data_IF_494696194996
#
_entry.id   IF_494696194996
#
_cell.length_a   1.000
_cell.length_b   1.000
_cell.length_c   1.000
_cell.angle_alpha   90.00
_cell.angle_beta   90.00
_cell.angle_gamma   90.00
#
_symmetry.space_group_name_H-M   'P 1'
#
loop_
_entity.id
_entity.type
_entity.pdbx_description
1 polymer ?
#
# COMPACT_ATOMS: atom_id res chain seq x y z
N UNK A 1 -3.36 13.21 -19.23
CA UNK A 1 -3.57 12.00 -18.11
C UNK A 1 -5.21 12.18 -17.54
N UNK A 2 -6.07 11.16 -17.63
CA UNK A 2 -6.97 11.21 -17.22
C UNK A 2 -6.90 10.56 -15.87
N UNK A 3 -7.42 11.38 -14.32
CA UNK A 3 -7.24 10.66 -13.43
C UNK A 3 -8.81 10.60 -12.99
N UNK A 4 -9.07 9.05 -12.55
CA UNK A 4 -9.90 8.85 -11.50
C UNK A 4 -9.82 9.18 -10.20
N UNK A 5 -11.11 9.67 -9.55
CA UNK A 5 -11.23 9.84 -7.87
C UNK A 5 -12.01 9.13 -7.21
N UNK A 6 -12.47 9.09 -5.98
CA UNK A 6 -13.85 8.36 -5.20
C UNK A 6 -13.77 9.70 -4.60
N UNK A 7 -14.33 10.80 -5.01
CA UNK A 7 -14.62 12.24 -4.87
C UNK A 7 -16.40 12.19 -4.39
N UNK A 8 -16.84 11.17 -5.48
CA UNK A 8 -18.37 11.09 -5.03
C UNK A 8 -18.97 9.73 -3.52
N UNK A 9 -17.59 9.16 -3.29
CA UNK A 9 -17.71 8.65 -1.96
C UNK A 9 -17.06 9.38 -0.97
N UNK A 10 -16.83 10.92 -1.47
CA UNK A 10 -16.26 11.49 0.16
C UNK A 10 -14.71 11.70 0.18
N UNK A 11 -14.06 10.90 -0.46
CA UNK A 11 -12.75 10.25 -0.70
C UNK A 11 -11.49 10.87 -1.54
N UNK A 12 -11.72 11.70 -1.99
CA UNK A 12 -11.09 12.20 -3.53
C UNK A 12 -9.59 12.01 -3.29
N UNK A 13 -8.81 11.76 -2.11
CA UNK A 13 -7.43 11.68 -2.31
C UNK A 13 -7.64 9.94 -2.61
N UNK A 14 -8.43 8.75 -2.65
CA UNK A 14 -7.96 7.74 -3.11
C UNK A 14 -8.10 7.99 -4.91
N UNK A 15 -7.30 8.18 -5.74
CA UNK A 15 -6.95 8.54 -7.04
C UNK A 15 -6.42 7.43 -7.42
N UNK A 16 -6.60 7.21 -8.91
CA UNK A 16 -5.64 6.02 -10.22
C UNK A 16 -6.00 6.79 -11.20
N UNK A 17 -4.69 6.57 -11.89
CA UNK A 17 -4.25 6.80 -13.24
C UNK A 17 -3.09 6.02 -13.63
N UNK A 18 -2.54 6.18 -15.27
CA UNK A 18 -1.99 5.48 -15.58
C UNK A 18 -0.96 5.52 -16.81
N UNK A 19 0.16 5.58 -16.70
CA UNK A 19 1.22 6.35 -17.07
C UNK A 19 2.37 5.26 -18.01
N UNK A 20 2.33 5.41 -19.28
CA UNK A 20 3.40 4.24 -19.57
C UNK A 20 3.07 2.66 -19.47
N UNK A 21 1.89 2.83 -19.92
CA UNK A 21 1.47 1.00 -19.36
C UNK A 21 1.77 0.49 -17.96
N UNK A 22 1.67 1.64 -16.77
CA UNK A 22 1.51 1.51 -15.90
C UNK A 22 0.30 1.96 -15.09
N UNK A 23 -0.34 1.33 -14.39
CA UNK A 23 -1.13 1.58 -13.59
C UNK A 23 -0.91 2.25 -12.10
N UNK A 24 -1.20 2.97 -11.63
CA UNK A 24 -1.08 4.00 -10.37
C UNK A 24 -2.32 4.23 -9.46
N UNK A 25 -1.93 3.68 -8.34
CA UNK A 25 -3.01 4.03 -6.85
C UNK A 25 -2.72 4.45 -5.71
N UNK A 26 -3.39 5.50 -5.29
CA UNK A 26 -3.19 6.16 -4.44
C UNK A 26 -4.62 5.78 -3.58
N UNK A 27 -4.09 5.10 -1.82
CA UNK A 27 -5.22 4.69 -1.49
C UNK A 27 -4.71 5.26 0.08
N UNK A 28 -6.11 5.72 0.06
CA UNK A 28 -6.20 6.15 1.95
C UNK A 28 -6.16 5.17 2.93
N UNK A 29 -5.05 4.53 3.07
CA UNK A 29 -4.44 3.80 4.13
C UNK A 29 -3.84 4.25 5.60
N UNK A 30 -4.48 4.07 6.91
CA UNK A 30 -3.47 4.69 7.67
C UNK A 30 -2.75 3.87 8.76
N UNK A 31 -2.19 4.26 9.17
CA UNK A 31 -1.33 3.82 10.07
C UNK A 31 -2.06 3.36 11.23
N UNK A 32 -2.12 3.05 12.54
CA UNK A 32 -2.63 2.97 13.97
C UNK A 32 -3.33 1.63 13.78
N UNK A 33 -3.43 0.36 13.19
CA UNK A 33 -3.76 -0.37 12.53
C UNK A 33 -5.13 -0.13 11.48
N UNK A 34 -4.60 0.36 10.61
CA UNK A 34 -6.08 1.41 9.88
C UNK A 34 -7.32 2.08 10.52
N UNK A 35 -6.52 3.08 11.82
CA UNK A 35 -7.17 3.85 12.32
C UNK A 35 -8.21 2.80 13.79
N UNK A 36 -7.91 2.04 13.85
CA UNK A 36 -8.64 1.09 14.80
C UNK A 36 -8.31 1.39 16.11
N UNK A 37 -7.20 1.86 16.41
CA UNK A 37 -6.42 2.23 17.83
C UNK A 37 -7.41 3.11 17.92
N UNK A 38 -7.57 3.30 19.28
CA UNK A 38 -8.77 4.49 19.85
C UNK A 38 -8.01 6.35 20.12
N UNK A 39 -9.09 6.84 19.51
CA UNK A 39 -8.22 7.89 19.32
C UNK A 39 -7.97 8.55 20.28
N UNK A 40 -7.06 8.54 20.85
CA UNK A 40 -6.75 8.91 22.31
C UNK A 40 -6.09 10.45 22.40
N UNK A 41 -5.79 11.07 21.09
CA UNK A 41 -5.83 12.71 20.89
C UNK A 41 -7.06 13.40 21.56
N UNK A 42 -8.41 12.60 21.37
CA UNK A 42 -9.70 13.07 21.67
C UNK A 42 -9.72 12.66 23.03
N UNK A 43 -8.50 12.19 23.32
CA UNK A 43 -9.45 11.58 25.04
C UNK A 43 -10.33 10.21 24.98
N UNK A 44 -10.29 9.53 24.14
CA UNK A 44 -10.85 8.06 23.99
C UNK A 44 -10.36 7.30 23.92
N UNK A 45 -10.43 6.12 24.91
CA UNK A 45 -10.10 4.81 25.75
C UNK A 45 -10.38 3.62 24.51
N UNK A 46 -11.48 3.63 23.98
CA UNK A 46 -12.04 2.41 23.17
C UNK A 46 -12.41 3.41 21.76
N UNK A 47 -12.26 2.80 20.75
CA UNK A 47 -12.66 2.66 19.69
C UNK A 47 -14.28 3.39 19.16
N UNK A 48 -14.66 4.66 18.96
CA UNK A 48 -16.12 5.04 18.93
C UNK A 48 -16.88 4.76 17.81
N UNK A 49 -18.07 4.00 17.73
CA UNK A 49 -18.70 3.84 16.44
C UNK A 49 -18.66 5.38 15.89
N UNK A 50 -18.76 6.28 15.79
CA UNK A 50 -18.20 7.13 14.53
C UNK A 50 -16.60 7.09 13.71
N UNK A 51 -15.87 6.57 14.73
CA UNK A 51 -14.32 5.81 14.45
C UNK A 51 -14.85 4.43 13.55
N UNK A 52 -15.00 3.51 13.93
CA UNK A 52 -15.82 2.36 13.55
C UNK A 52 -16.18 2.59 11.86
N UNK A 53 -17.62 3.34 11.68
CA UNK A 53 -18.09 3.53 10.89
C UNK A 53 -17.38 4.40 9.63
N UNK A 54 -16.61 5.05 10.06
CA UNK A 54 -15.17 5.58 9.34
C UNK A 54 -14.59 4.56 8.46
N UNK A 55 -14.03 3.66 9.54
CA UNK A 55 -12.65 2.80 9.11
C UNK A 55 -13.43 1.71 7.67
N UNK A 56 -14.55 1.34 8.38
CA UNK A 56 -15.22 0.64 7.77
C UNK A 56 -15.76 1.45 5.93
N UNK A 57 -16.46 2.52 5.73
CA UNK A 57 -16.48 3.45 4.47
C UNK A 57 -15.30 3.36 3.66
N UNK A 58 -14.02 4.05 4.71
CA UNK A 58 -12.81 3.94 3.80
C UNK A 58 -12.25 2.96 3.37
N UNK A 59 -12.21 1.42 4.08
CA UNK A 59 -11.98 0.51 3.63
C UNK A 59 -12.45 -0.22 2.70
N UNK A 60 -13.89 -0.50 3.00
CA UNK A 60 -14.68 -0.66 1.08
C UNK A 60 -14.25 0.21 0.11
N UNK A 61 -14.11 1.45 0.37
CA UNK A 61 -13.59 2.48 -1.15
C UNK A 61 -12.21 2.04 -1.40
N UNK A 62 -11.37 1.85 -0.84
CA UNK A 62 -10.12 1.16 -0.68
C UNK A 62 -9.66 0.04 -1.57
N UNK A 63 -10.47 -1.24 -0.87
CA UNK A 63 -10.81 -2.18 -1.38
C UNK A 63 -11.22 -2.20 -2.90
N UNK A 64 -12.08 -1.49 -3.16
CA UNK A 64 -12.76 -1.08 -4.28
C UNK A 64 -12.06 -0.48 -5.59
N UNK A 65 -11.18 0.36 -4.66
CA UNK A 65 -9.85 0.95 -5.65
C UNK A 65 -8.97 0.59 -5.89
N UNK A 66 -8.40 -1.20 -5.35
CA UNK A 66 -7.45 -1.86 -5.43
C UNK A 66 -8.06 -2.96 -6.45
N UNK A 67 -9.19 -3.41 -6.40
CA UNK A 67 -9.54 -4.03 -7.39
C UNK A 67 -9.93 -3.48 -8.95
N UNK A 68 -10.24 -2.45 -8.58
CA UNK A 68 -11.03 -1.10 -10.14
C UNK A 68 -9.23 -1.29 -10.80
N UNK A 69 -8.42 -0.98 -10.04
CA UNK A 69 -7.23 -0.56 -10.59
C UNK A 69 -6.40 -2.10 -11.01
N UNK A 70 -6.25 -3.21 -10.62
CA UNK A 70 -5.90 -4.38 -11.52
C UNK A 70 -7.12 -4.74 -12.76
N UNK A 71 -8.51 -4.79 -12.62
CA UNK A 71 -9.25 -4.85 -13.38
C UNK A 71 -8.69 -3.71 -14.45
N UNK A 72 -8.94 -2.74 -14.21
CA UNK A 72 -8.23 -1.73 -15.26
C UNK A 72 -7.13 -1.81 -16.14
N UNK A 73 -6.00 -1.76 -15.26
CA UNK A 73 -4.41 -2.70 -15.83
C UNK A 73 -5.01 -3.74 -16.26
N UNK A 74 -5.06 -4.88 -16.18
CA UNK A 74 -5.44 -5.76 -17.25
C UNK A 74 -6.34 -5.79 -18.59
N UNK A 75 -7.68 -5.29 -18.36
CA UNK A 75 -7.69 -4.76 -19.62
C UNK A 75 -6.92 -3.93 -20.46
N UNK A 76 -5.98 -2.91 -20.18
CA UNK A 76 -5.11 -2.43 -20.71
C UNK A 76 -3.73 -3.42 -21.28
N UNK A 77 -3.53 -3.88 -20.62
CA UNK A 77 -2.82 -5.00 -20.99
C UNK A 77 -1.62 -3.99 -19.82
N UNK A 78 -1.51 -3.54 -18.97
CA UNK A 78 -0.55 -2.81 -18.28
C UNK A 78 0.73 -3.57 -18.10
N UNK A 79 2.01 -3.35 -17.79
CA UNK A 79 3.42 -3.60 -17.44
C UNK A 79 3.23 -4.00 -15.91
N UNK A 80 2.57 -3.05 -15.13
CA UNK A 80 2.60 -3.20 -13.55
C UNK A 80 1.57 -2.51 -13.19
N UNK A 81 1.57 -2.52 -11.91
CA UNK A 81 0.81 -1.86 -10.95
C UNK A 81 1.38 -1.57 -10.15
N UNK A 82 1.27 -0.20 -9.27
CA UNK A 82 1.97 0.93 -8.49
C UNK A 82 0.86 1.10 -7.64
N UNK A 83 1.08 0.67 -6.28
CA UNK A 83 0.28 1.08 -5.09
C UNK A 83 1.01 2.23 -4.60
N UNK A 84 0.12 3.30 -3.46
CA UNK A 84 1.15 3.99 -2.95
C UNK A 84 -0.21 4.85 -1.29
N UNK A 85 0.20 4.25 -0.48
CA UNK A 85 -0.29 4.51 0.58
C UNK A 85 0.75 5.65 2.04
N UNK A 86 -0.17 5.57 2.90
CA UNK A 86 0.63 6.07 4.18
C UNK A 86 0.95 4.64 5.08
N UNK A 87 0.24 4.31 5.36
CA UNK A 87 0.66 3.31 6.31
C UNK A 87 1.53 1.45 5.82
N UNK A 88 2.30 1.84 7.02
CA UNK A 88 2.94 0.36 6.57
C UNK A 88 2.62 -0.55 7.20
N UNK A 89 1.99 -1.03 6.86
CA UNK A 89 0.78 -2.64 6.68
C UNK A 89 2.32 -3.91 7.29
N UNK A 90 3.49 -3.79 6.92
CA UNK A 90 4.17 -4.74 7.22
C UNK A 90 5.61 -3.73 7.98
N UNK A 91 5.36 -3.01 8.84
CA UNK A 91 6.50 -2.42 9.38
C UNK A 91 7.17 -3.44 10.62
N UNK A 92 8.81 -3.56 10.51
CA UNK A 92 9.44 -4.95 11.02
C UNK A 92 9.39 -4.34 12.49
N UNK A 93 8.94 -3.37 12.89
CA UNK A 93 9.15 -3.17 14.60
C UNK A 93 8.11 -3.41 15.32
N UNK A 94 6.82 -3.83 14.45
CA UNK A 94 5.52 -4.50 15.50
C UNK A 94 5.74 -6.41 14.95
N UNK A 95 6.72 -6.32 14.83
CA UNK A 95 6.42 -7.81 14.03
C UNK A 95 6.64 -8.65 15.37
N UNK A 96 7.13 -8.45 16.13
CA UNK A 96 7.19 -9.24 17.39
C UNK A 96 5.85 -9.36 17.87
N UNK A 97 5.05 -7.92 18.13
CA UNK A 97 3.71 -8.04 18.64
C UNK A 97 2.76 -8.43 17.64
N UNK A 98 2.80 -8.29 16.53
CA UNK A 98 2.23 -8.82 15.45
C UNK A 98 1.97 -10.90 15.33
N UNK A 99 3.51 -10.87 15.61
CA UNK A 99 3.24 -12.06 16.12
C UNK A 99 2.57 -12.68 17.35
N UNK A 100 3.10 -11.77 18.37
CA UNK A 100 2.19 -12.78 19.59
C UNK A 100 0.79 -12.66 19.72
N UNK A 101 0.36 -11.20 18.78
CA UNK A 101 -1.21 -11.29 18.91
C UNK A 101 -1.59 -10.51 17.24
N UNK A 102 -2.15 -11.64 16.71
CA UNK A 102 -2.20 -10.99 15.16
C UNK A 102 -3.36 -10.42 15.04
N UNK A 103 -4.05 -9.98 16.14
CA UNK A 103 -5.12 -8.87 16.08
C UNK A 103 -4.95 -7.45 16.40
N UNK A 104 -3.89 -7.07 16.51
CA UNK A 104 -3.06 -5.86 16.21
C UNK A 104 -3.24 -5.31 14.59
N UNK A 105 -2.78 -6.38 13.85
CA UNK A 105 -2.83 -6.11 12.34
C UNK A 105 -4.18 -6.00 11.79
N UNK A 106 -5.28 -6.30 12.65
CA UNK A 106 -6.65 -6.79 11.71
C UNK A 106 -7.49 -5.50 11.22
N UNK A 107 -7.21 -4.57 11.08
CA UNK A 107 -7.65 -3.28 10.08
C UNK A 107 -7.20 -3.26 8.58
N UNK A 108 -5.59 -3.94 9.08
CA UNK A 108 -5.16 -4.51 7.37
C UNK A 108 -5.28 -5.78 6.99
N UNK A 109 -6.07 -6.28 7.56
CA UNK A 109 -6.20 -8.27 6.94
C UNK A 109 -6.88 -8.01 5.58
N UNK A 110 -7.81 -7.44 5.36
CA UNK A 110 -8.99 -7.78 4.32
C UNK A 110 -8.28 -6.80 3.39
N UNK A 111 -7.64 -5.66 3.46
CA UNK A 111 -7.18 -4.89 2.80
C UNK A 111 -5.39 -5.88 2.20
N UNK A 112 -4.84 -6.45 3.01
CA UNK A 112 -3.67 -7.10 2.59
C UNK A 112 -3.75 -8.23 1.40
N UNK A 113 -5.24 -9.59 1.97
CA UNK A 113 -5.96 -10.32 1.48
C UNK A 113 -6.32 -9.57 0.13
N UNK A 114 -6.84 -8.79 0.15
CA UNK A 114 -7.41 -7.81 -1.75
C UNK A 114 -6.25 -8.45 -2.42
N UNK A 115 -4.77 -7.09 -1.55
CA UNK A 115 -3.67 -6.72 -2.47
C UNK A 115 -2.85 -8.29 -2.85
N UNK A 116 -2.94 -9.20 -2.12
CA UNK A 116 -2.73 -11.21 -2.38
C UNK A 116 -3.07 -11.64 -3.51
N UNK A 117 -4.69 -11.35 -3.77
CA UNK A 117 -5.71 -11.95 -4.48
C UNK A 117 -5.36 -11.06 -5.68
N UNK A 118 -5.36 -9.97 -5.88
CA UNK A 118 -5.16 -9.57 -7.05
C UNK A 118 -3.85 -9.44 -7.62
N UNK A 119 -2.37 -9.23 -6.81
CA UNK A 119 -1.23 -9.46 -7.64
C UNK A 119 -0.81 -10.85 -7.78
N UNK A 120 -1.46 -12.22 -7.20
CA UNK A 120 -1.30 -13.51 -7.49
C UNK A 120 -2.36 -13.54 -9.12
N UNK A 121 -3.27 -12.74 -9.38
CA UNK A 121 -3.92 -13.42 -10.64
C UNK A 121 -3.39 -12.24 -11.61
N UNK A 122 -2.50 -11.59 -11.42
CA UNK A 122 -1.95 -10.23 -12.51
C UNK A 122 -0.88 -10.56 -13.03
N UNK A 123 -0.47 -10.93 -14.32
CA UNK A 123 0.67 -11.60 -15.12
C UNK A 123 2.21 -10.58 -14.94
N UNK A 124 1.95 -9.75 -14.09
CA UNK A 124 3.22 -8.56 -14.14
C UNK A 124 3.58 -7.75 -13.07
N UNK A 125 4.58 -7.29 -12.21
CA UNK A 125 5.34 -6.69 -11.32
C UNK A 125 4.61 -5.71 -10.82
N UNK A 126 4.02 -5.67 -9.18
CA UNK A 126 3.48 -4.88 -8.48
C UNK A 126 4.05 -4.64 -7.51
N UNK A 127 3.83 -3.25 -7.04
CA UNK A 127 4.95 -2.49 -6.43
C UNK A 127 3.97 -2.28 -5.13
N UNK A 128 4.32 -2.11 -3.91
CA UNK A 128 3.81 -0.95 -3.06
C UNK A 128 4.47 -0.01 -2.38
N UNK A 129 4.37 1.16 -2.54
CA UNK A 129 5.05 2.39 -2.00
C UNK A 129 4.80 2.76 -0.58
N UNK A 130 5.17 2.78 0.25
CA UNK A 130 4.52 3.16 1.77
C UNK A 130 5.41 4.01 2.39
N UNK A 131 5.04 4.78 3.43
CA UNK A 131 5.78 5.65 4.46
C UNK A 131 5.93 5.53 6.04
N UNK A 132 5.11 5.90 6.97
CA UNK A 132 4.98 5.60 8.12
C UNK A 132 6.18 4.57 9.41
N UNK A 133 6.51 3.43 8.99
CA UNK A 133 7.87 3.49 9.39
C UNK A 133 9.12 4.22 9.60
N UNK A 134 8.87 5.11 8.52
CA UNK A 134 9.72 6.09 8.38
C UNK A 134 11.54 5.65 8.25
N UNK A 135 11.96 4.65 7.62
CA UNK A 135 13.08 3.95 7.58
C UNK A 135 13.06 3.66 6.16
N UNK A 136 14.16 4.00 5.15
CA UNK A 136 14.16 3.32 4.01
C UNK A 136 14.27 1.83 4.21
N UNK A 137 13.13 1.33 3.19
CA UNK A 137 13.62 -0.21 2.64
C UNK A 137 12.94 -0.57 1.33
N UNK A 138 13.76 -2.14 1.06
CA UNK A 138 13.27 -2.93 -0.21
C UNK A 138 13.02 -4.17 -0.10
N UNK A 139 11.89 -4.59 0.25
CA UNK A 139 11.68 -5.79 0.43
C UNK A 139 10.43 -6.77 -0.16
N UNK A 140 10.45 -8.05 0.19
CA UNK A 140 8.90 -8.64 -0.70
C UNK A 140 8.34 -9.24 0.69
N UNK A 141 7.55 -8.21 1.51
CA UNK A 141 6.98 -8.70 2.60
C UNK A 141 5.95 -9.74 2.72
N UNK A 142 5.60 -10.59 1.79
CA UNK A 142 4.85 -11.70 0.76
C UNK A 142 5.21 -12.66 0.50
N UNK A 143 6.65 -12.45 0.03
CA UNK A 143 7.52 -13.54 -0.39
C UNK A 143 6.84 -15.15 0.38
N UNK A 144 7.32 -16.08 -0.01
CA UNK A 144 7.35 -17.60 0.60
C UNK A 144 8.30 -17.73 1.93
N UNK A 145 7.60 -18.37 2.92
CA UNK A 145 8.41 -17.96 3.89
C UNK A 145 8.14 -16.98 4.95
N UNK A 146 7.73 -15.60 4.49
CA UNK A 146 7.50 -14.58 5.40
C UNK A 146 6.82 -14.89 6.42
N UNK A 147 7.02 -14.10 7.69
CA UNK A 147 6.08 -14.22 8.99
C UNK A 147 5.35 -13.23 8.80
N UNK A 148 4.42 -12.34 7.80
CA UNK A 148 3.43 -11.67 7.32
C UNK A 148 2.23 -12.45 7.13
N UNK A 149 2.94 -13.75 6.13
CA UNK A 149 1.93 -14.60 6.25
C UNK A 149 0.82 -15.45 6.83
N UNK A 150 2.02 -15.38 7.93
CA UNK A 150 1.04 -16.09 9.09
C UNK A 150 0.45 -15.53 10.10
N UNK A 151 0.76 -14.19 10.41
CA UNK A 151 0.08 -12.61 10.77
C UNK A 151 -1.21 -12.54 10.30
N UNK A 152 -1.06 -12.44 9.03
CA UNK A 152 -2.33 -11.99 8.04
C UNK A 152 -3.06 -13.68 7.87
N UNK A 153 -2.37 -14.54 7.77
CA UNK A 153 -3.69 -15.42 7.49
C UNK A 153 -3.91 -15.90 5.97
N UNK A 154 -2.34 -15.62 5.52
CA UNK A 154 -2.92 -15.60 4.18
C UNK A 154 -1.59 -16.16 2.87
N UNK A 155 -1.68 -16.78 1.57
CA UNK A 155 -1.01 -17.26 0.73
C UNK A 155 0.30 -16.32 0.53
N UNK A 156 1.84 -16.59 -0.02
CA UNK A 156 2.43 -15.92 -0.62
C UNK A 156 2.04 -15.18 -2.00
N UNK A 157 2.03 -13.92 -1.90
CA UNK A 157 2.29 -12.66 -3.72
C UNK A 157 3.95 -12.46 -3.87
N UNK A 158 4.96 -13.51 -4.44
CA UNK A 158 6.06 -13.35 -4.21
C UNK A 158 6.59 -12.26 -5.29
N UNK A 159 5.68 -11.77 -6.45
CA UNK A 159 6.03 -10.90 -7.47
C UNK A 159 5.38 -9.58 -6.55
N UNK A 160 5.08 -9.19 -5.71
CA UNK A 160 4.73 -7.62 -4.58
C UNK A 160 5.93 -7.53 -4.11
N UNK A 161 6.68 -6.43 -4.95
CA UNK A 161 7.79 -5.53 -3.74
C UNK A 161 7.13 -4.34 -3.31
N UNK A 162 7.68 -4.44 -2.06
CA UNK A 162 7.38 -3.12 -1.29
C UNK A 162 8.66 -2.53 -1.28
N UNK A 163 8.66 -0.65 -1.63
CA UNK A 163 9.39 0.30 -1.04
C UNK A 163 8.78 0.97 0.18
N UNK A 164 9.79 1.38 1.39
CA UNK A 164 9.32 1.93 2.67
C UNK A 164 9.98 3.70 2.24
N UNK A 165 9.84 4.83 2.26
CA UNK A 165 10.37 5.94 2.21
C UNK A 165 10.47 6.53 3.50
N UNK A 166 11.88 6.60 3.63
CA UNK A 166 12.38 7.97 4.47
C UNK A 166 11.31 8.96 5.58
N UNK A 167 11.08 8.95 6.81
CA UNK A 167 10.32 10.23 7.06
C UNK A 167 10.62 10.70 8.20
N UNK A 168 9.74 12.06 8.94
CA UNK A 168 10.51 12.54 9.99
C UNK A 168 11.66 12.67 10.39
N UNK A 169 12.28 12.51 11.13
CA UNK A 169 13.53 12.39 12.02
C UNK A 169 15.08 12.14 10.43
N UNK A 170 14.43 11.24 9.77
CA UNK A 170 15.47 10.26 8.80
C UNK A 170 15.38 11.14 7.37
N UNK A 171 14.05 12.40 7.22
CA UNK A 171 13.86 13.13 6.09
C UNK A 171 14.95 13.79 5.65
N UNK A 172 16.11 13.42 4.96
CA UNK A 172 17.08 13.65 4.69
C UNK A 172 16.99 13.79 3.00
N UNK A 173 16.46 13.03 2.08
CA UNK A 173 16.11 12.55 1.35
C UNK A 173 14.54 12.51 0.51
N UNK A 174 14.35 12.59 -0.81
CA UNK A 174 13.35 11.75 -1.19
C UNK A 174 13.26 11.21 -2.16
N UNK A 175 12.38 10.09 -2.53
CA UNK A 175 12.95 8.67 -3.07
C UNK A 175 12.20 9.56 -4.65
N UNK A 176 13.04 9.14 -5.84
CA UNK A 176 12.41 9.35 -6.66
C UNK A 176 12.32 7.98 -7.45
N UNK A 177 11.22 7.80 -8.44
CA UNK A 177 10.46 6.66 -8.87
C UNK A 177 10.61 7.31 -10.62
N UNK A 178 10.75 6.43 -11.40
CA UNK A 178 10.91 6.38 -13.23
C UNK A 178 10.60 5.31 -13.67
N UNK A 179 9.44 5.49 -14.12
CA UNK A 179 9.00 4.33 -15.13
C UNK A 179 9.68 4.45 -16.43
N UNK A 180 10.38 3.62 -16.66
CA UNK A 180 10.12 3.21 -18.00
C UNK A 180 9.46 3.34 -19.12
N UNK A 181 10.27 3.88 -20.26
CA UNK A 181 9.45 3.77 -21.80
C UNK A 181 8.76 3.21 -22.12
N UNK A 182 7.51 3.35 -22.86
CA UNK A 182 6.24 2.63 -23.38
C UNK A 182 6.46 1.39 -24.09
N UNK A 183 7.79 1.55 -24.64
CA UNK A 183 8.56 0.56 -26.02
C UNK A 183 9.47 0.08 -25.41
N UNK A 184 10.07 -0.36 -23.67
CA UNK A 184 10.89 -1.42 -23.62
C UNK A 184 10.10 -2.34 -22.69
N UNK A 185 10.38 -3.38 -23.47
CA UNK A 185 10.59 -4.69 -22.92
C UNK A 185 11.03 -5.10 -21.39
N UNK A 186 11.65 -4.14 -20.74
CA UNK A 186 12.52 -3.93 -19.74
C UNK A 186 11.95 -4.93 -18.49
N UNK A 187 12.48 -5.80 -17.87
CA UNK A 187 11.95 -6.56 -16.56
C UNK A 187 11.41 -5.09 -15.35
N UNK A 188 12.66 -4.62 -15.63
CA UNK A 188 12.61 -3.13 -14.35
C UNK A 188 11.90 -1.90 -15.02
N UNK A 189 10.32 -1.99 -14.86
CA UNK A 189 9.05 -0.98 -14.82
C UNK A 189 9.40 -0.12 -14.62
N UNK A 190 9.17 -0.21 -13.36
CA UNK A 190 9.70 1.03 -12.11
C UNK A 190 11.28 0.92 -11.67
N UNK A 191 12.16 2.00 -11.85
CA UNK A 191 13.22 2.00 -11.25
C UNK A 191 13.56 3.62 -10.32
N UNK A 192 14.21 3.18 -8.92
CA UNK A 192 14.10 4.08 -8.08
C UNK A 192 15.39 4.20 -7.70
N UNK A 193 15.27 5.67 -7.06
CA UNK A 193 16.81 6.18 -6.32
C UNK A 193 16.53 7.10 -5.15
N UNK A 194 17.47 6.99 -4.40
CA UNK A 194 17.01 7.85 -3.13
C UNK A 194 18.19 9.38 -3.31
N UNK A 195 16.99 10.34 -3.44
CA UNK A 195 17.92 11.83 -3.81
C UNK A 195 18.14 12.66 -2.61
N UNK A 196 19.15 13.03 -2.14
CA UNK A 196 19.52 13.99 -1.13
C UNK A 196 18.89 15.76 -0.96
N UNK A 197 17.96 16.03 -0.13
CA UNK A 197 18.07 17.43 -0.38
C UNK A 197 19.39 18.03 -0.09
N UNK A 198 18.98 19.17 -1.48
CA UNK A 198 19.90 19.64 -1.48
C UNK A 198 20.24 21.41 -0.66
N UNK A 199 21.38 21.09 0.33
CA UNK A 199 21.42 22.21 1.69
C UNK A 199 21.78 23.86 0.39
#
# INVERSE_FOLDING_TARGET
>A
MPVKTQADLGLPENVRFTQNRVAFSVLNIQGSNNSLQPWTGLGETTATPEQLAEVEHRTDAVLAQIRNTFADAGRRNDRAVVMMTQADMFDPSLLAAATANPDTMSGFREIVQVIIDEANSFDAPVYLINGDSHVFAENQPLAEGSPWLDIYGQPAADDLQRITVDGSANATNYVRFTVAGNSSDDADVLAWEKVPFSQ
#
